data_IF_018442460425
#
_entry.id   IF_018442460425
#
_cell.length_a   1.000
_cell.length_b   1.000
_cell.length_c   1.000
_cell.angle_alpha   90.00
_cell.angle_beta   90.00
_cell.angle_gamma   90.00
#
_symmetry.space_group_name_H-M   'P 1'
#
loop_
_entity.id
_entity.type
_entity.pdbx_description
1 polymer ?
#
# COMPACT_ATOMS: atom_id res chain seq x y z
N UNK A 1 4.01 -12.32 -0.41
CA UNK A 1 4.64 -11.65 -1.89
C UNK A 1 5.95 -12.97 -2.05
N UNK A 2 5.04 -13.40 -3.53
CA UNK A 2 7.09 -14.40 -4.10
C UNK A 2 7.60 -13.67 -4.23
N UNK A 3 8.66 -14.41 -4.50
CA UNK A 3 10.34 -13.70 -5.55
C UNK A 3 9.81 -13.04 -6.90
N UNK A 4 9.03 -13.55 -7.56
CA UNK A 4 8.39 -12.85 -9.10
C UNK A 4 7.69 -11.46 -8.84
N UNK A 5 7.19 -10.56 -7.90
CA UNK A 5 7.35 -9.23 -7.03
C UNK A 5 8.45 -8.08 -7.47
N UNK A 6 9.48 -9.05 -6.84
CA UNK A 6 10.61 -8.30 -6.61
C UNK A 6 11.64 -7.98 -7.95
N UNK A 7 11.06 -8.67 -9.05
CA UNK A 7 11.62 -8.29 -10.14
C UNK A 7 11.00 -8.06 -10.90
N UNK A 8 9.65 -6.87 -11.17
CA UNK A 8 9.20 -6.39 -12.13
C UNK A 8 10.14 -4.95 -11.77
N UNK A 9 10.76 -4.53 -12.83
CA UNK A 9 11.68 -3.27 -13.20
C UNK A 9 10.78 -2.31 -13.13
N UNK A 10 9.51 -2.18 -13.61
CA UNK A 10 8.54 -1.07 -13.46
C UNK A 10 8.41 -1.03 -11.83
N UNK A 11 8.71 -1.23 -10.65
CA UNK A 11 8.78 -1.00 -9.39
C UNK A 11 9.60 0.14 -9.19
N UNK A 12 11.02 0.32 -9.72
CA UNK A 12 12.25 1.10 -9.37
C UNK A 12 11.31 2.52 -10.47
N UNK A 13 10.69 2.88 -11.07
CA UNK A 13 9.96 3.91 -11.63
C UNK A 13 9.14 4.59 -11.08
N UNK A 14 8.11 4.10 -10.10
CA UNK A 14 7.08 4.39 -9.51
C UNK A 14 7.22 4.43 -8.46
N UNK A 15 6.56 5.05 -7.67
CA UNK A 15 6.21 4.83 -6.14
C UNK A 15 4.92 3.96 -5.87
N UNK A 16 5.58 2.80 -5.03
CA UNK A 16 4.53 1.32 -5.08
C UNK A 16 3.23 1.53 -4.06
N UNK A 17 2.35 1.75 -3.92
CA UNK A 17 1.41 1.27 -2.94
C UNK A 17 1.96 1.69 -0.89
N UNK A 18 3.09 0.43 -0.72
CA UNK A 18 3.56 -0.01 0.30
C UNK A 18 4.56 0.92 0.93
N UNK A 19 5.43 1.43 -0.29
CA UNK A 19 6.33 3.04 -0.69
C UNK A 19 5.63 3.89 -0.10
N UNK A 20 4.37 4.42 -0.65
CA UNK A 20 3.67 5.65 -0.77
C UNK A 20 4.21 6.11 1.37
N UNK A 21 4.30 5.55 2.47
CA UNK A 21 4.74 6.55 3.35
C UNK A 21 6.35 6.75 3.15
N UNK A 22 6.97 5.85 3.05
CA UNK A 22 8.47 6.29 2.97
C UNK A 22 9.17 7.44 2.12
N UNK A 23 8.11 7.13 0.89
CA UNK A 23 8.51 8.32 -0.72
C UNK A 23 7.77 9.87 0.41
N UNK A 24 7.13 10.18 1.40
CA UNK A 24 7.61 11.12 2.47
C UNK A 24 8.06 11.36 3.42
N UNK A 25 8.09 10.77 4.21
CA UNK A 25 8.66 10.11 5.83
C UNK A 25 10.31 9.57 6.32
N UNK A 26 10.26 9.01 4.78
CA UNK A 26 11.84 8.18 4.70
C UNK A 26 12.46 8.27 3.59
N UNK A 27 12.47 9.38 3.11
CA UNK A 27 12.57 9.27 1.51
C UNK A 27 14.01 9.51 0.80
N UNK A 28 14.92 9.21 1.84
CA UNK A 28 16.17 9.32 1.42
C UNK A 28 16.78 7.73 1.37
N UNK A 29 16.15 7.12 2.43
CA UNK A 29 16.12 5.13 2.38
C UNK A 29 15.67 5.01 1.49
N UNK A 30 14.61 5.34 1.26
CA UNK A 30 13.42 4.88 -0.07
C UNK A 30 14.23 5.21 -1.67
N UNK A 31 14.94 6.64 -1.54
CA UNK A 31 15.97 6.89 -2.96
C UNK A 31 16.87 5.60 -3.02
N UNK A 32 17.67 5.21 -2.17
CA UNK A 32 19.18 4.45 -1.80
C UNK A 32 18.37 2.85 -2.56
N UNK A 33 17.72 1.94 -1.96
CA UNK A 33 16.89 1.25 -2.47
C UNK A 33 16.38 1.29 -3.91
N UNK A 34 15.55 2.52 -4.11
CA UNK A 34 15.62 2.94 -6.13
C UNK A 34 16.65 2.83 -6.82
N UNK A 35 17.53 3.27 -6.14
CA UNK A 35 19.04 3.34 -7.04
C UNK A 35 19.54 2.57 -6.87
N UNK A 36 19.24 1.75 -6.05
CA UNK A 36 20.42 0.00 -6.01
C UNK A 36 21.68 0.62 -5.49
N UNK A 37 21.61 1.70 -4.13
CA UNK A 37 22.99 2.28 -3.39
C UNK A 37 22.35 1.30 -2.17
N UNK A 38 21.23 0.94 -1.84
CA UNK A 38 21.24 -0.05 -0.94
C UNK A 38 20.49 -1.48 -1.07
N UNK A 39 21.10 -2.53 -0.90
CA UNK A 39 19.92 -3.98 -1.28
C UNK A 39 18.57 -3.96 -1.07
N UNK A 40 17.66 -4.31 -1.63
CA UNK A 40 16.44 -4.84 -1.11
C UNK A 40 16.10 -5.49 -0.03
N UNK A 41 14.88 -4.81 0.87
CA UNK A 41 14.73 -5.72 1.22
C UNK A 41 14.31 -7.38 1.48
N UNK A 42 15.37 -8.27 1.84
CA UNK A 42 15.24 -9.95 1.07
C UNK A 42 13.66 -10.68 2.34
N UNK A 43 13.13 -9.88 3.50
CA UNK A 43 12.24 -10.01 4.10
C UNK A 43 13.05 -10.47 5.81
N UNK A 44 12.25 -10.78 5.90
CA UNK A 44 12.12 -11.91 7.65
C UNK A 44 11.53 -12.38 8.12
N UNK A 45 11.36 -13.35 9.18
CA UNK A 45 10.57 -14.16 10.13
C UNK A 45 9.14 -13.27 9.90
N UNK A 46 8.88 -12.07 10.09
CA UNK A 46 7.61 -11.18 9.92
C UNK A 46 7.19 -11.26 8.88
N UNK A 47 7.80 -10.81 7.81
CA UNK A 47 7.72 -10.73 6.30
C UNK A 47 6.86 -12.14 5.87
N UNK A 48 7.84 -13.25 6.39
CA UNK A 48 7.54 -14.78 5.90
C UNK A 48 6.14 -15.06 6.61
N UNK A 49 6.06 -15.06 8.08
CA UNK A 49 4.38 -15.09 8.44
C UNK A 49 3.32 -14.21 7.56
N UNK A 50 3.52 -13.22 7.67
CA UNK A 50 2.51 -12.13 6.91
C UNK A 50 2.83 -12.72 5.24
N UNK A 51 3.05 -13.24 4.49
CA UNK A 51 2.92 -14.22 3.31
C UNK A 51 2.17 -15.30 3.28
N UNK A 52 2.34 -16.14 4.67
CA UNK A 52 2.21 -17.56 4.90
C UNK A 52 0.89 -17.51 5.49
N UNK A 53 0.28 -16.24 6.00
CA UNK A 53 -0.84 -16.56 6.62
C UNK A 53 -1.84 -15.69 5.86
N UNK A 54 -1.41 -14.84 4.28
CA UNK A 54 -2.07 -13.90 3.61
C UNK A 54 -3.56 -14.57 2.98
N UNK A 55 -3.77 -16.22 2.47
CA UNK A 55 -4.19 -16.95 1.95
C UNK A 55 -5.93 -16.67 3.24
N UNK A 56 -5.11 -17.55 4.17
CA UNK A 56 -5.70 -17.52 5.48
C UNK A 56 -6.49 -16.50 6.05
N UNK A 57 -6.36 -15.35 5.56
CA UNK A 57 -6.91 -14.18 5.71
C UNK A 57 -8.01 -13.94 4.98
N UNK A 58 -7.54 -13.91 3.78
CA UNK A 58 -8.37 -13.36 2.94
C UNK A 58 -9.58 -14.40 2.36
N UNK A 59 -9.71 -16.55 2.90
CA UNK A 59 -10.27 -17.34 3.18
C UNK A 59 -11.62 -16.51 4.41
N UNK A 60 -10.98 -16.12 5.38
CA UNK A 60 -11.75 -15.45 6.68
C UNK A 60 -12.51 -14.71 6.42
N UNK A 61 -12.09 -12.80 5.36
CA UNK A 61 -12.72 -12.30 4.85
C UNK A 61 -14.02 -12.99 4.13
N UNK A 62 -13.86 -13.87 3.38
CA UNK A 62 -14.64 -14.44 2.11
C UNK A 62 -15.70 -14.73 2.81
N UNK A 63 -15.44 -15.48 3.90
CA UNK A 63 -16.63 -16.33 5.01
C UNK A 63 -17.24 -15.44 5.54
N UNK A 64 -17.01 -14.07 6.14
CA UNK A 64 -17.24 -13.36 6.85
C UNK A 64 -18.53 -12.35 5.99
N UNK A 65 -17.95 -12.07 4.45
CA UNK A 65 -18.56 -10.90 3.48
C UNK A 65 -19.58 -12.26 3.02
N UNK A 66 -19.32 -13.46 2.87
CA UNK A 66 -20.00 -14.29 1.99
C UNK A 66 -20.58 -14.32 0.86
N UNK A 67 -19.26 -13.75 -0.02
CA UNK A 67 -18.74 -13.31 -0.99
C UNK A 67 -17.07 -13.81 -1.56
N UNK A 68 -17.25 -14.11 -2.37
CA UNK A 68 -15.24 -14.20 -3.21
C UNK A 68 -14.37 -13.57 -3.91
N UNK A 69 -13.51 -13.22 -2.82
CA UNK A 69 -12.62 -12.04 -3.86
C UNK A 69 -12.07 -12.68 -4.81
N UNK A 70 -11.92 -11.36 -5.90
CA UNK A 70 -10.84 -11.29 -7.01
C UNK A 70 -9.19 -11.53 -6.35
N UNK A 71 -8.43 -12.71 -6.54
CA UNK A 71 -7.19 -12.67 -6.27
C UNK A 71 -6.63 -11.78 -7.46
N UNK A 72 -5.52 -11.03 -6.74
CA UNK A 72 -4.81 -9.76 -7.37
C UNK A 72 -3.26 -9.67 -6.65
N UNK A 73 -2.86 -10.77 -8.33
CA UNK A 73 -1.07 -10.66 -8.23
C UNK A 73 -0.21 -10.11 -8.82
N UNK A 74 -0.87 -8.86 -9.88
CA UNK A 74 -0.47 -7.97 -10.75
C UNK A 74 -0.68 -6.63 -9.73
N UNK A 75 0.83 -6.19 -10.38
CA UNK A 75 1.29 -4.44 -10.21
C UNK A 75 0.22 -4.14 -11.28
N UNK A 76 -0.27 -3.32 -11.00
CA UNK A 76 -1.18 -2.22 -11.89
C UNK A 76 -0.19 -1.10 -11.79
N UNK A 77 0.13 -0.21 -12.67
CA UNK A 77 0.47 1.17 -12.70
C UNK A 77 -0.65 2.03 -12.91
N UNK A 78 -0.93 3.73 -12.50
CA UNK A 78 -0.84 4.59 -12.70
C UNK A 78 -0.94 5.18 -14.24
N UNK A 79 -1.98 5.27 -15.42
CA UNK A 79 -1.39 5.74 -16.49
C UNK A 79 -0.28 6.99 -16.92
N UNK A 80 -0.42 7.71 -15.64
CA UNK A 80 0.13 9.36 -15.68
C UNK A 80 0.62 9.68 -14.34
N UNK A 81 0.55 8.83 -13.42
CA UNK A 81 1.16 9.46 -12.43
C UNK A 81 2.30 8.20 -11.85
N UNK A 82 3.28 8.56 -11.28
CA UNK A 82 4.44 7.79 -10.86
C UNK A 82 4.06 6.87 -9.56
N UNK A 83 3.02 6.73 -9.60
CA UNK A 83 2.35 5.54 -8.79
C UNK A 83 2.07 3.87 -9.59
N UNK A 84 1.86 3.00 -8.57
CA UNK A 84 1.48 1.75 -8.92
C UNK A 84 1.36 0.99 -7.37
N UNK A 85 0.69 0.21 -7.66
CA UNK A 85 -0.05 -1.16 -6.41
C UNK A 85 0.04 -2.50 -7.09
N UNK A 86 0.07 -3.02 -5.89
CA UNK A 86 -0.39 -4.56 -5.88
C UNK A 86 -1.60 -4.94 -4.72
N UNK A 87 -2.69 -4.72 -4.93
CA UNK A 87 -3.86 -5.28 -3.61
C UNK A 87 -3.88 -6.78 -3.17
N UNK A 88 -3.95 -7.07 -2.50
CA UNK A 88 -3.81 -8.54 -1.78
C UNK A 88 -5.19 -9.50 -2.84
N UNK A 89 -6.21 -8.41 -2.53
CA UNK A 89 -7.51 -9.20 -3.43
C UNK A 89 -8.27 -7.98 -3.69
N UNK A 90 -9.67 -8.19 -4.31
CA UNK A 90 -10.80 -7.03 -4.77
C UNK A 90 -11.66 -7.96 -4.61
N UNK A 91 -12.82 -7.23 -3.78
CA UNK A 91 -13.87 -7.80 -3.49
C UNK A 91 -15.07 -7.17 -4.21
N UNK A 92 -16.02 -7.66 -4.83
CA UNK A 92 -16.81 -6.77 -6.21
C UNK A 92 -15.69 -5.27 -6.91
N UNK A 93 -14.57 -5.56 -7.18
CA UNK A 93 -13.98 -4.34 -7.71
C UNK A 93 -13.99 -3.33 -6.20
N UNK A 94 -14.21 -3.82 -5.35
CA UNK A 94 -13.37 -2.98 -4.05
C UNK A 94 -11.99 -3.21 -3.40
N UNK A 95 -11.02 -2.71 -3.27
CA UNK A 95 -9.68 -3.25 -2.91
C UNK A 95 -9.98 -3.89 -1.38
N UNK A 96 -9.06 -5.52 -1.32
CA UNK A 96 -8.78 -5.76 -0.24
C UNK A 96 -7.43 -6.11 0.38
N UNK A 97 -6.99 -5.12 1.58
CA UNK A 97 -5.66 -5.18 1.96
C UNK A 97 -5.65 -5.48 3.24
N UNK A 98 -4.83 -6.71 3.28
CA UNK A 98 -4.73 -7.64 4.63
C UNK A 98 -3.54 -7.66 5.51
N UNK A 99 -3.67 -7.59 6.43
CA UNK A 99 -2.26 -8.00 7.34
C UNK A 99 -2.81 -8.87 9.06
N UNK A 100 -1.93 -9.46 8.19
CA UNK A 100 -1.18 -10.93 9.55
C UNK A 100 -0.19 -10.23 10.56
N UNK A 101 -0.26 -9.95 11.78
CA UNK A 101 -0.07 -9.64 12.17
C UNK A 101 1.32 -10.34 12.78
N UNK A 102 2.63 -10.85 13.33
CA UNK A 102 3.37 -11.93 13.48
C UNK A 102 3.42 -11.60 14.85
N UNK A 103 2.67 -10.57 15.68
CA UNK A 103 2.81 -10.31 16.95
C UNK A 103 1.66 -10.85 17.17
N UNK A 104 0.42 -11.20 16.09
CA UNK A 104 -0.66 -12.24 16.64
C UNK A 104 -2.11 -11.17 17.69
N UNK A 105 -1.94 -9.66 17.18
CA UNK A 105 -2.56 -8.60 17.89
C UNK A 105 -3.02 -7.60 16.94
N UNK A 106 -4.63 -7.56 16.71
CA UNK A 106 -5.59 -6.67 15.73
C UNK A 106 -4.95 -5.05 16.56
N UNK A 107 -4.82 -4.28 15.79
CA UNK A 107 -4.57 -3.01 15.69
C UNK A 107 -5.96 -2.68 16.07
N UNK A 108 -5.36 -1.40 17.26
CA UNK A 108 -6.41 -0.82 17.65
C UNK A 108 -7.16 0.31 16.83
N UNK A 109 -6.24 0.73 15.96
CA UNK A 109 -6.69 1.75 14.60
C UNK A 109 -5.90 1.30 13.80
N UNK A 110 -6.14 1.87 12.22
CA UNK A 110 -5.63 1.58 11.35
C UNK A 110 -4.54 2.32 10.96
N UNK A 111 -3.34 1.80 11.30
CA UNK A 111 -2.01 2.61 11.16
C UNK A 111 -1.87 3.69 10.06
N UNK A 112 -1.10 5.09 10.43
CA UNK A 112 -1.32 5.83 8.79
C UNK A 112 -0.72 5.16 7.74
N UNK A 113 0.43 4.82 8.11
CA UNK A 113 1.04 4.07 6.71
C UNK A 113 0.17 2.91 5.99
N UNK A 114 -0.60 2.47 6.42
CA UNK A 114 -1.30 1.03 5.77
C UNK A 114 -2.56 2.29 5.31
N UNK A 115 -3.09 3.25 5.81
CA UNK A 115 -4.16 3.49 5.53
C UNK A 115 -3.68 4.53 4.17
N UNK A 116 -2.52 5.21 4.11
CA UNK A 116 -1.72 6.10 3.03
C UNK A 116 -1.82 4.96 1.92
N UNK A 117 -1.36 3.65 2.06
CA UNK A 117 -0.84 2.44 1.29
C UNK A 117 -2.56 2.39 0.47
N UNK A 118 -3.68 1.98 1.78
CA UNK A 118 -5.03 1.78 0.26
C UNK A 118 -5.51 2.84 -0.34
N UNK A 119 -5.44 4.57 -0.06
CA UNK A 119 -5.54 5.60 -0.79
C UNK A 119 -4.89 5.51 -2.00
N UNK A 120 -2.71 4.81 -2.14
CA UNK A 120 -2.82 4.96 -3.29
C UNK A 120 -3.55 3.63 -4.14
N UNK A 121 -3.59 2.25 -3.83
CA UNK A 121 -4.01 1.20 -4.29
C UNK A 121 -5.33 1.54 -4.98
N UNK A 122 -6.48 2.25 -3.81
CA UNK A 122 -7.43 2.63 -4.44
C UNK A 122 -7.31 3.74 -5.74
N UNK A 123 -6.42 4.49 -5.88
CA UNK A 123 -6.09 5.52 -7.41
C UNK A 123 -5.62 4.71 -8.06
N UNK A 124 -4.71 3.78 -7.87
CA UNK A 124 -4.17 3.18 -9.04
C UNK A 124 -5.25 2.28 -9.42
N UNK A 125 -6.46 1.33 -8.50
CA UNK A 125 -7.25 0.71 -8.97
C UNK A 125 -8.44 1.09 -10.08
N UNK A 126 -8.86 2.68 -9.28
CA UNK A 126 -9.61 3.47 -10.52
C UNK A 126 -8.76 3.57 -11.83
N UNK A 127 -7.81 4.35 -11.65
CA UNK A 127 -7.28 4.31 -13.01
C UNK A 127 -7.14 3.17 -14.00
N UNK A 128 -7.15 1.41 -13.21
CA UNK A 128 -7.45 0.74 -14.16
C UNK A 128 -8.27 -0.10 -14.53
N UNK A 129 -9.89 0.29 -14.50
CA UNK A 129 -10.48 0.13 -14.57
C UNK A 129 -11.76 -0.32 -13.29
N UNK A 130 -11.34 -0.49 -12.29
CA UNK A 130 -12.00 -1.21 -11.24
C UNK A 130 -12.88 0.47 -10.52
N UNK A 131 -13.68 0.79 -11.13
CA UNK A 131 -14.76 1.52 -10.62
C UNK A 131 -15.16 1.41 -9.37
N UNK A 132 -15.67 0.32 -8.61
CA UNK A 132 -15.58 0.49 -7.40
C UNK A 132 -14.54 0.40 -6.13
N UNK A 133 -13.38 0.69 -6.57
CA UNK A 133 -12.22 1.05 -5.99
C UNK A 133 -12.15 2.23 -5.42
N UNK A 134 -13.50 2.83 -5.21
CA UNK A 134 -13.90 4.36 -4.12
C UNK A 134 -13.58 3.85 -2.52
N UNK A 135 -13.31 2.22 -2.11
CA UNK A 135 -13.43 1.83 -0.61
C UNK A 135 -12.11 0.64 -0.53
N UNK A 136 -12.08 0.73 0.17
CA UNK A 136 -10.79 -0.34 0.75
C UNK A 136 -11.35 -0.92 1.86
N UNK A 137 -11.38 -2.44 1.61
CA UNK A 137 -11.17 -3.43 2.88
C UNK A 137 -9.71 -3.30 3.64
N UNK A 138 -9.85 -2.62 4.90
CA UNK A 138 -8.39 -3.04 5.75
C UNK A 138 -8.66 -4.67 6.48
N UNK A 139 -8.37 -5.29 6.56
CA UNK A 139 -8.35 -7.04 6.96
C UNK A 139 -7.55 -7.12 8.15
N UNK A 140 -7.68 -7.58 8.94
CA UNK A 140 -6.62 -7.84 10.45
C UNK A 140 -7.18 -9.76 10.52
N UNK A 141 -5.84 -10.23 10.35
CA UNK A 141 -6.07 -11.57 10.83
C UNK A 141 -5.37 -11.90 11.90
N UNK A 142 -5.45 -12.74 12.32
CA UNK A 142 -4.36 -13.88 13.53
C UNK A 142 -5.24 -15.21 13.51
N UNK A 143 -4.89 -15.88 14.20
CA UNK A 143 -5.45 -17.68 14.32
C UNK A 143 -6.31 -17.72 15.33
N UNK A 144 -6.57 -16.59 16.15
CA UNK A 144 -7.54 -16.09 17.51
C UNK A 144 -8.29 -15.48 17.50
N UNK A 145 -8.12 -14.19 15.93
CA UNK A 145 -9.11 -12.76 15.96
C UNK A 145 -9.02 -12.25 14.61
N UNK A 146 -10.35 -11.97 14.22
CA UNK A 146 -10.66 -11.21 12.81
C UNK A 146 -11.14 -10.21 13.20
N UNK A 147 -10.69 -8.96 11.78
CA UNK A 147 -11.26 -7.82 12.34
C UNK A 147 -10.92 -7.26 10.82
N UNK A 148 -12.31 -6.38 10.02
CA UNK A 148 -12.10 -5.74 9.02
C UNK A 148 -12.82 -4.28 9.19
N UNK A 149 -12.58 -3.31 8.64
CA UNK A 149 -13.10 -1.85 8.84
C UNK A 149 -12.83 -1.26 7.01
N UNK A 150 -13.87 -0.81 6.66
CA UNK A 150 -14.01 -0.22 5.59
C UNK A 150 -13.19 1.50 5.33
N UNK A 151 -12.36 1.72 4.55
CA UNK A 151 -11.64 2.74 4.61
C UNK A 151 -12.75 3.48 3.29
N UNK A 152 -12.63 5.04 3.02
CA UNK A 152 -12.89 6.05 2.24
C UNK A 152 -11.89 5.95 1.16
N UNK A 153 -12.52 6.39 0.02
CA UNK A 153 -11.06 6.98 -0.91
C UNK A 153 -11.35 8.94 -0.73
N UNK A 154 -10.22 9.12 -0.28
CA UNK A 154 -9.74 10.48 0.19
C UNK A 154 -9.16 11.49 -0.88
N UNK A 155 -9.88 12.64 -1.55
CA UNK A 155 -9.28 13.19 -2.84
C UNK A 155 -8.27 14.00 -2.44
N UNK A 156 -8.92 14.31 -1.18
CA UNK A 156 -7.89 15.14 -0.41
C UNK A 156 -6.42 14.94 -0.01
N UNK A 157 -5.99 14.20 0.74
CA UNK A 157 -5.04 12.96 0.27
C UNK A 157 -4.48 13.13 -0.50
N UNK A 158 -5.10 12.85 -1.75
CA UNK A 158 -4.47 12.48 -2.93
C UNK A 158 -3.65 13.75 -3.49
N UNK A 159 -4.64 14.50 -3.87
CA UNK A 159 -4.22 15.78 -3.94
C UNK A 159 -3.05 16.31 -3.31
N UNK A 160 -2.77 16.27 -2.13
CA UNK A 160 -1.73 16.73 -0.90
C UNK A 160 -0.69 15.71 -1.39
N UNK A 161 -1.07 14.50 -1.65
CA UNK A 161 0.55 13.42 -1.62
C UNK A 161 1.01 13.41 -3.19
N UNK A 162 0.13 13.58 -4.18
CA UNK A 162 0.76 13.17 -5.81
C UNK A 162 2.00 14.23 -5.84
N UNK A 163 1.81 15.51 -5.65
CA UNK A 163 2.87 16.03 -6.11
C UNK A 163 4.62 15.95 -5.07
N UNK A 164 4.15 15.35 -3.82
CA UNK A 164 4.93 14.49 -3.23
C UNK A 164 5.82 13.59 -3.57
N UNK A 165 5.31 12.41 -4.26
CA UNK A 165 4.88 11.73 -4.93
C UNK A 165 5.84 11.79 -6.01
N UNK A 166 5.88 12.88 -7.10
CA UNK A 166 6.09 13.27 -8.22
C UNK A 166 7.46 14.17 -8.05
N UNK A 167 7.55 14.75 -6.85
CA UNK A 167 8.90 15.29 -6.82
C UNK A 167 10.18 14.09 -5.88
N UNK A 168 9.13 13.61 -5.17
CA UNK A 168 10.40 12.20 -5.32
C UNK A 168 11.01 11.44 -6.65
N UNK A 169 9.89 10.81 -7.14
CA UNK A 169 10.27 10.50 -8.25
C UNK A 169 11.42 10.97 -9.24
N UNK A 170 11.40 12.21 -9.14
CA UNK A 170 12.38 13.40 -9.86
C UNK A 170 13.69 13.42 -9.32
N UNK A 171 14.06 13.38 -8.45
CA UNK A 171 15.36 12.45 -7.34
C UNK A 171 15.80 11.49 -8.05
N UNK A 172 14.72 10.32 -7.94
CA UNK A 172 15.20 9.03 -8.20
C UNK A 172 15.67 9.20 -10.16
N UNK A 173 14.97 9.78 -10.79
CA UNK A 173 15.12 10.11 -12.09
C UNK A 173 16.22 10.85 -12.69
N UNK A 174 16.86 11.84 -11.60
CA UNK A 174 18.46 12.41 -11.97
C UNK A 174 19.02 11.95 -11.21
N UNK A 175 18.71 10.55 -10.60
CA UNK A 175 19.85 10.17 -9.44
C UNK A 175 20.62 11.06 -8.18
N UNK A 176 19.51 12.13 -7.76
CA UNK A 176 20.12 13.04 -6.98
C UNK A 176 19.44 12.71 -5.92
N UNK A 177 20.34 12.36 -4.22
CA UNK A 177 19.96 12.28 -3.28
C UNK A 177 18.93 13.35 -3.07
N UNK A 178 17.47 13.46 -2.42
CA UNK A 178 16.53 14.18 -1.65
C UNK A 178 17.02 14.82 -1.05
N UNK A 179 17.20 15.95 -0.88
CA UNK A 179 17.16 16.37 0.78
C UNK A 179 16.29 16.01 1.81
N UNK A 180 16.99 16.70 2.59
CA UNK A 180 15.93 16.71 4.25
C UNK A 180 14.83 17.86 4.34
N UNK A 181 13.71 17.36 4.41
CA UNK A 181 12.57 18.46 4.51
C UNK A 181 13.07 19.31 5.79
N UNK A 182 13.09 20.40 5.85
CA UNK A 182 13.25 21.48 6.74
C UNK A 182 12.02 21.76 7.62
N UNK A 183 11.34 21.19 6.90
CA UNK A 183 9.60 21.23 8.20
C UNK A 183 9.24 20.12 7.18
N UNK A 184 8.65 18.44 7.56
CA UNK A 184 8.14 17.95 7.22
C UNK A 184 6.71 18.18 6.74
N UNK A 185 6.08 17.39 5.42
CA UNK A 185 5.06 17.99 5.20
C UNK A 185 4.12 17.22 6.01
N UNK A 186 2.92 17.69 6.21
CA UNK A 186 1.73 17.23 7.57
C UNK A 186 0.63 17.27 6.99
N UNK A 187 0.18 15.81 6.74
CA UNK A 187 -1.54 15.23 6.17
C UNK A 187 -2.08 15.33 7.78
N UNK A 188 -3.75 15.56 7.86
CA UNK A 188 -4.16 16.08 9.22
C UNK A 188 -5.08 14.74 9.26
N UNK A 189 -4.50 12.98 9.61
CA UNK A 189 -5.03 12.08 9.69
C UNK A 189 -5.60 11.49 10.20
N UNK A 190 -6.34 13.07 11.20
CA UNK A 190 -6.97 12.97 12.07
C UNK A 190 -8.32 13.62 11.69
N UNK A 191 -8.54 13.35 10.87
CA UNK A 191 -9.98 14.41 9.87
C UNK A 191 -10.53 12.64 8.61
N UNK A 192 -9.57 11.70 8.95
CA UNK A 192 -10.08 10.26 8.47
C UNK A 192 -11.62 10.41 8.47
N UNK A 193 -12.42 10.11 7.74
CA UNK A 193 -14.03 9.76 7.85
C UNK A 193 -14.23 7.96 7.60
N UNK A 194 -14.07 8.34 9.16
CA UNK A 194 -14.80 6.59 9.70
C UNK A 194 -16.17 6.70 9.21
N UNK A 195 -16.41 5.95 8.60
CA UNK A 195 -17.97 5.70 8.17
C UNK A 195 -18.41 4.33 9.00
#
# INVERSE_FOLDING_TARGET
MTSEHLKDNRRHNIVTASQAWSAVYDRKKLWREKTFREPPFEGNEMTQWGNDHEEDAIQAFEVHMNDICESSNKLLVHPDLPVGATSDAFLNGVVVEVKCPYTQKIYPTIPDRYWVQMQIQMLVAQANGYKNAVAAHFVVWTPDEFHTELVQYDQEFIDWYIPLAQEFMGFVQDDKEPPRYKRKPEFNFNQRSNV
#
